data_IF_113465942891
#
_entry.id   IF_113465942891
#
_cell.length_a   1.000
_cell.length_b   1.000
_cell.length_c   1.000
_cell.angle_alpha   90.00
_cell.angle_beta   90.00
_cell.angle_gamma   90.00
#
_symmetry.space_group_name_H-M   'P 1'
#
loop_
_entity.id
_entity.type
_entity.pdbx_description
1 polymer ?
#
# COMPACT_ATOMS: atom_id res chain seq x y z
N UNK A 1 -5.13 -32.48 -34.21
CA UNK A 1 -5.49 -30.99 -33.82
C UNK A 1 -5.88 -30.52 -32.60
N UNK A 2 -5.04 -30.11 -31.89
CA UNK A 2 -5.58 -29.81 -30.41
C UNK A 2 -4.81 -28.60 -29.67
N UNK A 3 -5.25 -27.44 -30.57
CA UNK A 3 -5.23 -25.96 -29.65
C UNK A 3 -5.99 -25.72 -28.58
N UNK A 4 -6.29 -26.20 -27.45
CA UNK A 4 -6.81 -26.27 -26.53
C UNK A 4 -6.70 -26.86 -24.72
N UNK A 5 -5.40 -27.51 -24.67
CA UNK A 5 -4.97 -27.83 -23.51
C UNK A 5 -4.16 -27.36 -23.07
N UNK A 6 -3.86 -25.85 -23.45
CA UNK A 6 -3.29 -24.29 -22.91
C UNK A 6 -3.94 -23.44 -22.64
N UNK A 7 -5.57 -23.69 -22.74
CA UNK A 7 -6.21 -22.28 -22.31
C UNK A 7 -6.30 -21.90 -21.33
N UNK A 8 -5.80 -20.91 -20.09
CA UNK A 8 -5.83 -20.70 -18.84
C UNK A 8 -6.93 -21.12 -18.13
N UNK A 9 -7.67 -21.77 -17.71
CA UNK A 9 -9.37 -21.78 -16.91
C UNK A 9 -9.26 -20.70 -16.47
N UNK A 10 -10.94 -20.79 -16.21
CA UNK A 10 -11.14 -19.19 -15.58
C UNK A 10 -10.57 -18.83 -14.46
N UNK A 11 -10.40 -20.15 -13.47
CA UNK A 11 -9.74 -20.05 -12.09
C UNK A 11 -8.15 -19.41 -12.32
N UNK A 12 -7.68 -19.84 -12.86
CA UNK A 12 -6.00 -19.39 -13.11
C UNK A 12 -5.75 -17.84 -13.66
N UNK A 13 -7.13 -17.74 -14.61
CA UNK A 13 -6.98 -16.21 -14.76
C UNK A 13 -7.46 -15.31 -13.44
N UNK A 14 -8.32 -15.49 -12.88
CA UNK A 14 -8.79 -15.37 -11.49
C UNK A 14 -7.59 -15.16 -10.41
N UNK A 15 -7.00 -15.77 -10.25
CA UNK A 15 -5.78 -15.92 -9.24
C UNK A 15 -4.66 -15.21 -10.19
N UNK A 16 -4.71 -14.94 -11.08
CA UNK A 16 -3.36 -14.04 -11.83
C UNK A 16 -3.93 -12.56 -11.85
N UNK A 17 -5.26 -12.50 -11.62
CA UNK A 17 -5.92 -11.07 -11.75
C UNK A 17 -5.59 -10.70 -10.05
N UNK A 18 -6.07 -11.48 -9.20
CA UNK A 18 -5.57 -11.39 -7.68
C UNK A 18 -4.27 -11.12 -7.62
N UNK A 19 -3.23 -12.00 -8.46
CA UNK A 19 -2.02 -11.65 -7.76
C UNK A 19 -0.80 -10.23 -8.35
N UNK A 20 -1.32 -9.61 -9.59
CA UNK A 20 -1.54 -8.65 -10.10
C UNK A 20 -1.91 -7.85 -9.46
N UNK A 21 -3.46 -7.40 -8.75
CA UNK A 21 -3.80 -6.67 -7.77
C UNK A 21 -3.12 -6.58 -6.38
N UNK A 22 -2.44 -7.40 -5.66
CA UNK A 22 -2.08 -7.53 -4.90
C UNK A 22 -0.04 -7.08 -4.85
N UNK A 23 0.09 -7.91 -6.12
CA UNK A 23 1.80 -6.78 -6.47
C UNK A 23 1.16 -5.11 -6.98
N UNK A 24 0.31 -4.82 -7.42
CA UNK A 24 -0.11 -3.53 -7.67
C UNK A 24 -0.12 -2.51 -6.26
N UNK A 25 -0.79 -2.91 -5.65
CA UNK A 25 -0.75 -2.37 -4.21
C UNK A 25 1.04 -2.63 -3.67
N UNK A 26 1.36 -3.61 -3.49
CA UNK A 26 2.80 -3.33 -2.60
C UNK A 26 3.50 -2.55 -3.62
N UNK A 27 3.68 -2.16 -5.09
CA UNK A 27 4.54 -1.82 -5.90
C UNK A 27 3.94 0.03 -5.04
N UNK A 28 2.76 0.34 -5.02
CA UNK A 28 2.18 1.70 -4.47
C UNK A 28 2.86 1.72 -2.97
N UNK A 29 2.54 1.34 -2.10
CA UNK A 29 3.12 0.53 -0.62
C UNK A 29 4.74 1.14 -0.91
N UNK A 30 5.36 0.83 -1.75
CA UNK A 30 7.11 0.77 -2.02
C UNK A 30 7.54 2.19 -2.14
N UNK A 31 6.87 2.60 -3.80
CA UNK A 31 6.91 3.84 -4.48
C UNK A 31 6.54 4.95 -3.16
N UNK A 32 5.66 4.80 -2.55
CA UNK A 32 5.25 5.86 -1.32
C UNK A 32 6.32 6.23 -0.48
N UNK A 33 6.65 4.91 0.07
CA UNK A 33 7.98 4.75 1.11
C UNK A 33 9.10 5.57 0.49
N UNK A 34 9.46 5.45 -0.35
CA UNK A 34 10.64 5.69 -1.05
C UNK A 34 10.02 7.21 -0.82
N UNK A 35 9.33 7.70 -1.41
CA UNK A 35 8.63 9.08 -1.86
C UNK A 35 8.75 9.83 -0.12
N UNK A 36 7.93 9.35 0.98
CA UNK A 36 7.92 10.03 2.24
C UNK A 36 9.61 9.76 2.44
N UNK A 37 10.47 9.05 2.87
CA UNK A 37 11.58 8.60 3.32
C UNK A 37 12.36 9.86 2.55
N UNK A 38 12.51 9.78 1.57
CA UNK A 38 12.99 11.11 0.27
C UNK A 38 12.86 12.60 0.78
N UNK A 39 11.40 12.78 1.64
CA UNK A 39 10.90 13.74 1.74
C UNK A 39 11.35 14.39 3.27
N UNK A 40 11.16 13.09 4.07
CA UNK A 40 11.77 12.99 5.75
C UNK A 40 13.30 13.73 5.59
N UNK A 41 13.95 12.03 5.51
CA UNK A 41 15.16 11.91 5.68
C UNK A 41 15.70 11.41 4.38
N UNK A 42 16.66 11.10 3.53
CA UNK A 42 16.64 10.28 2.57
C UNK A 42 17.98 9.63 3.30
N UNK A 43 18.15 9.46 4.60
CA UNK A 43 19.30 8.64 5.32
C UNK A 43 18.05 7.59 6.48
N UNK A 44 17.31 7.70 6.27
CA UNK A 44 16.35 6.82 7.12
C UNK A 44 15.77 5.64 6.57
N UNK A 45 16.39 4.08 7.18
CA UNK A 45 16.28 3.46 6.49
C UNK A 45 14.60 2.74 6.79
N UNK A 46 14.40 2.33 5.21
CA UNK A 46 12.97 1.77 5.20
C UNK A 46 12.01 1.32 6.56
N UNK A 47 13.15 0.27 7.37
CA UNK A 47 12.55 -0.47 8.36
C UNK A 47 12.35 0.55 9.20
N UNK A 48 12.85 2.15 9.60
CA UNK A 48 12.27 2.83 10.73
C UNK A 48 11.00 3.74 10.55
N UNK A 49 9.71 3.17 9.67
CA UNK A 49 9.02 4.06 9.12
C UNK A 49 8.01 4.22 10.40
N UNK A 50 8.22 5.34 11.08
CA UNK A 50 7.60 5.69 11.72
C UNK A 50 5.59 5.54 11.69
N UNK A 51 4.48 5.75 12.75
CA UNK A 51 3.04 5.54 12.63
C UNK A 51 3.03 7.06 11.99
N UNK A 52 3.68 8.11 12.11
CA UNK A 52 3.30 9.31 11.33
C UNK A 52 3.39 8.87 9.72
N UNK A 53 4.85 8.72 9.35
CA UNK A 53 5.12 8.22 7.72
C UNK A 53 4.51 7.04 7.37
N UNK A 54 3.83 6.01 7.77
CA UNK A 54 2.89 5.09 7.51
C UNK A 54 1.22 5.72 7.21
N UNK A 55 1.22 6.61 8.05
CA UNK A 55 -0.35 7.15 7.84
C UNK A 55 -0.54 8.51 6.83
N UNK A 56 0.46 8.88 6.41
CA UNK A 56 0.87 9.20 4.82
C UNK A 56 0.90 8.74 3.78
N UNK A 57 1.53 7.73 3.68
CA UNK A 57 1.42 6.44 2.95
C UNK A 57 -0.22 5.90 2.59
N UNK A 58 -0.86 5.64 3.79
CA UNK A 58 -2.05 4.80 3.59
C UNK A 58 -3.02 6.54 3.11
N UNK A 59 -2.85 7.61 2.97
CA UNK A 59 -3.25 8.40 2.92
C UNK A 59 -3.05 8.66 1.30
N UNK A 60 -1.99 8.69 0.86
CA UNK A 60 -1.61 8.74 -0.91
C UNK A 60 -2.27 7.02 -1.17
N UNK A 61 -2.38 6.31 -0.76
CA UNK A 61 -2.69 4.93 -1.52
C UNK A 61 -4.32 4.73 -1.38
N UNK A 62 -5.45 5.25 -0.48
CA UNK A 62 -6.44 4.61 0.32
C UNK A 62 -7.28 4.73 -1.10
N UNK A 63 -7.00 5.43 -1.59
CA UNK A 63 -8.07 6.33 -2.68
C UNK A 63 -8.18 5.27 -4.10
N UNK A 64 -6.94 4.51 -3.83
CA UNK A 64 -7.17 3.34 -5.14
C UNK A 64 -7.44 2.13 -4.83
N UNK A 65 -6.52 1.75 -3.40
CA UNK A 65 -6.83 0.46 -2.93
C UNK A 65 -7.98 0.18 -1.66
N UNK A 66 -8.58 1.36 -1.69
CA UNK A 66 -9.31 1.62 -0.08
C UNK A 66 -8.38 1.59 0.68
N UNK A 67 -9.18 1.95 2.32
CA UNK A 67 -8.35 1.93 3.38
C UNK A 67 -8.22 0.72 3.84
N UNK A 68 -9.22 -0.28 4.34
CA UNK A 68 -8.50 -1.41 4.57
C UNK A 68 -7.91 -2.12 4.53
N UNK A 69 -7.49 -2.51 2.48
CA UNK A 69 -6.37 -3.08 2.41
C UNK A 69 -4.83 -1.81 2.29
N UNK A 70 -5.02 -1.01 2.30
CA UNK A 70 -3.79 0.31 2.80
C UNK A 70 -3.22 -0.03 4.30
N UNK A 71 -4.12 -0.61 5.30
CA UNK A 71 -4.10 -0.60 6.44
C UNK A 71 -2.92 -2.06 6.59
N UNK A 72 -3.60 -3.04 6.17
CA UNK A 72 -3.12 -4.55 5.84
C UNK A 72 -1.81 -4.71 5.48
N UNK A 73 -1.91 -3.82 4.26
CA UNK A 73 -0.19 -3.54 3.82
C UNK A 73 0.93 -3.14 4.59
N UNK A 74 0.51 -1.50 5.51
CA UNK A 74 1.48 -1.33 6.20
C UNK A 74 1.50 -1.56 7.38
N UNK A 75 0.53 -2.34 8.11
CA UNK A 75 0.46 -3.08 8.86
C UNK A 75 0.63 -1.96 10.15
N UNK A 76 -0.19 -1.19 9.36
CA UNK A 76 -0.99 -0.21 10.59
C UNK A 76 -2.16 -0.16 11.12
N UNK A 77 -2.45 -0.16 12.70
CA UNK A 77 -3.56 -0.58 13.22
C UNK A 77 -4.67 0.97 13.43
N UNK A 78 -6.18 0.50 12.65
CA UNK A 78 -6.78 1.36 12.59
C UNK A 78 -6.83 2.43 13.43
N UNK A 79 -6.78 2.08 14.69
CA UNK A 79 -7.13 3.20 16.02
C UNK A 79 -5.95 4.10 15.70
N UNK A 80 -4.70 3.43 15.45
CA UNK A 80 -3.03 4.41 15.42
C UNK A 80 -3.46 5.39 14.25
N UNK A 81 -3.96 4.67 13.04
CA UNK A 81 -4.42 5.81 11.75
C UNK A 81 -4.58 6.88 12.06
N UNK A 82 -6.22 6.93 12.84
CA UNK A 82 -7.31 7.96 13.05
C UNK A 82 -6.51 8.65 14.01
N UNK A 83 -5.64 8.17 15.03
CA UNK A 83 -4.94 9.75 16.35
C UNK A 83 -4.08 10.11 15.50
N UNK A 84 -2.85 9.34 14.40
CA UNK A 84 -1.98 9.98 13.60
C UNK A 84 -2.35 10.73 13.24
N UNK A 85 -3.45 10.44 12.13
CA UNK A 85 -3.90 11.40 11.38
C UNK A 85 -4.71 12.29 11.41
N UNK A 86 -5.42 12.59 12.51
CA UNK A 86 -5.83 14.03 13.28
C UNK A 86 -4.69 14.73 14.07
N UNK A 87 -3.60 14.24 14.08
CA UNK A 87 -2.22 15.08 14.59
C UNK A 87 -1.89 15.61 13.54
N UNK A 88 -1.68 14.96 12.28
CA UNK A 88 -0.72 15.50 10.85
C UNK A 88 -1.87 16.68 10.27
N UNK A 89 -3.41 16.33 10.56
CA UNK A 89 -4.03 17.94 10.26
C UNK A 89 -4.31 19.00 10.91
N UNK A 90 -3.96 18.57 12.34
CA UNK A 90 -3.99 19.47 13.20
C UNK A 90 -2.68 20.52 13.29
N UNK A 91 -1.66 19.54 13.03
CA UNK A 91 -0.26 20.40 12.78
C UNK A 91 -0.12 21.06 11.76
N UNK A 92 -0.48 20.40 10.16
CA UNK A 92 -0.76 21.29 8.75
C UNK A 92 -1.81 22.35 9.28
N UNK A 93 -2.30 23.16 9.90
CA UNK A 93 -3.30 24.01 9.72
C UNK A 93 -2.57 25.14 10.79
#
# INVERSE_FOLDING_TARGET
>A
MGWDEDAPDAGGVEELRRQVEALWLENAVMGETIRVLKADDPRLDPSMLTNWSRTRIIDAIRGEFGLVRALQATGLKRGTYYYERGVIVAGDK
#
